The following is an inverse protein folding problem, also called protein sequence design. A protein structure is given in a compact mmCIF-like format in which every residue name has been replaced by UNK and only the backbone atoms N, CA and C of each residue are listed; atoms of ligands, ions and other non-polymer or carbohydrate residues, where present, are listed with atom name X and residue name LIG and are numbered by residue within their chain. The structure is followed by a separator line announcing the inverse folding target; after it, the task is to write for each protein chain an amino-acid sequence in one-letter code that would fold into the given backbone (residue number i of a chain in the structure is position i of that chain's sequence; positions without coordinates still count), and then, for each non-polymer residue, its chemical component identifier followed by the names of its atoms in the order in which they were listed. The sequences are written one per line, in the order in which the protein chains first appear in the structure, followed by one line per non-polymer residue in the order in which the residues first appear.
data_IF_052318995955
#
_entry.id   IF_052318995955
#
_cell.length_a   1.000
_cell.length_b   1.000
_cell.length_c   1.000
_cell.angle_alpha   90.00
_cell.angle_beta   90.00
_cell.angle_gamma   90.00
#
_symmetry.space_group_name_H-M   'P 1'
#
loop_
_entity.id
_entity.type
_entity.pdbx_description
1 polymer ?
#
# COMPACT_ATOMS: atom_id res chain seq x y z
N UNK A 1 -28.58 24.71 -44.73
CA UNK A 1 -27.76 25.20 -43.84
C UNK A 1 -28.38 24.31 -42.15
N UNK A 2 -27.54 22.74 -42.65
CA UNK A 2 -27.79 22.05 -41.33
C UNK A 2 -27.12 20.32 -41.43
N UNK A 3 -26.60 20.78 -42.14
CA UNK A 3 -25.60 19.30 -42.06
C UNK A 3 -23.98 19.57 -41.37
N UNK A 4 -23.81 20.68 -41.33
CA UNK A 4 -22.36 20.80 -40.46
C UNK A 4 -22.99 20.79 -39.03
N UNK A 5 -23.93 20.97 -38.52
CA UNK A 5 -24.47 20.80 -37.04
C UNK A 5 -24.53 19.25 -36.62
N UNK A 6 -24.79 18.75 -37.50
CA UNK A 6 -25.02 17.31 -37.17
C UNK A 6 -23.42 16.82 -36.89
N UNK A 7 -22.37 17.14 -37.93
CA UNK A 7 -21.02 16.12 -38.00
C UNK A 7 -20.09 16.95 -36.53
N UNK A 8 -20.80 17.74 -35.91
CA UNK A 8 -20.22 18.47 -34.77
C UNK A 8 -20.56 17.78 -33.80
N UNK A 9 -21.94 17.57 -33.86
CA UNK A 9 -23.20 17.18 -32.60
C UNK A 9 -22.36 15.13 -32.57
N UNK A 10 -22.03 14.59 -33.72
CA UNK A 10 -21.38 13.52 -33.82
C UNK A 10 -20.11 13.17 -33.21
N UNK A 11 -18.84 14.17 -33.55
CA UNK A 11 -17.66 14.43 -33.17
C UNK A 11 -17.94 14.62 -32.16
N UNK A 12 -18.69 16.19 -31.60
CA UNK A 12 -18.61 15.52 -29.79
C UNK A 12 -19.11 14.84 -29.31
N UNK A 13 -19.93 13.97 -29.39
CA UNK A 13 -20.46 12.30 -29.07
C UNK A 13 -19.42 11.82 -29.09
N UNK A 14 -18.95 11.29 -29.85
CA UNK A 14 -17.70 10.57 -30.04
C UNK A 14 -16.60 10.79 -29.09
N UNK A 15 -16.34 11.96 -29.23
CA UNK A 15 -15.19 12.16 -28.13
C UNK A 15 -15.83 12.24 -26.65
N UNK A 16 -16.81 12.65 -26.47
CA UNK A 16 -17.17 11.92 -24.94
C UNK A 16 -17.46 10.75 -24.65
N UNK A 17 -17.50 9.96 -25.60
CA UNK A 17 -17.81 8.62 -25.37
C UNK A 17 -16.42 8.09 -24.95
N UNK A 18 -15.01 8.46 -25.69
CA UNK A 18 -13.53 8.06 -25.79
C UNK A 18 -13.39 8.93 -24.21
N UNK A 19 -14.06 9.98 -23.94
CA UNK A 19 -13.28 10.64 -22.64
C UNK A 19 -13.80 9.93 -21.60
N UNK A 20 -14.99 9.45 -21.58
CA UNK A 20 -15.85 8.20 -20.83
C UNK A 20 -15.16 6.86 -20.32
N UNK A 21 -15.00 6.36 -21.51
CA UNK A 21 -14.24 5.43 -22.00
C UNK A 21 -12.78 5.45 -21.40
N UNK A 22 -12.18 6.15 -21.68
CA UNK A 22 -10.45 6.41 -21.02
C UNK A 22 -10.68 6.94 -19.27
N UNK A 23 -11.91 7.64 -18.71
CA UNK A 23 -11.73 7.97 -17.60
C UNK A 23 -12.00 6.55 -16.61
N UNK A 24 -12.72 5.41 -17.37
CA UNK A 24 -13.42 4.39 -16.74
C UNK A 24 -11.92 3.62 -17.23
N UNK A 25 -11.16 3.48 -17.77
CA UNK A 25 -9.98 2.40 -18.12
C UNK A 25 -8.86 2.79 -16.69
N UNK A 26 -8.70 4.47 -16.99
CA UNK A 26 -7.41 5.18 -15.97
C UNK A 26 -8.13 4.85 -14.56
N UNK A 27 -9.63 5.09 -14.31
CA UNK A 27 -10.05 4.71 -12.63
C UNK A 27 -9.04 2.98 -12.33
N UNK A 28 -9.19 2.15 -13.30
CA UNK A 28 -9.26 0.39 -13.06
C UNK A 28 -7.68 0.67 -13.20
N UNK A 29 -6.85 0.95 -13.90
CA UNK A 29 -5.34 0.55 -13.88
C UNK A 29 -4.91 1.68 -13.03
N UNK A 30 -4.89 2.54 -12.64
CA UNK A 30 -4.58 3.48 -11.13
C UNK A 30 -5.54 2.34 -9.55
N UNK A 31 -6.03 1.48 -9.79
CA UNK A 31 -6.21 0.83 -8.43
C UNK A 31 -7.29 1.41 -7.96
N UNK A 32 -8.14 2.06 -8.37
CA UNK A 32 -9.76 2.61 -7.53
C UNK A 32 -10.93 1.91 -7.40
N UNK A 33 -9.95 0.12 -8.21
CA UNK A 33 -11.42 -0.20 -8.16
C UNK A 33 -12.21 -0.47 -6.54
N UNK A 34 -13.31 -0.05 -6.59
CA UNK A 34 -14.38 -0.06 -5.39
C UNK A 34 -13.57 -0.58 -4.34
N UNK A 35 -13.59 0.41 -3.46
CA UNK A 35 -13.12 -0.48 -2.12
C UNK A 35 -13.63 -1.25 -1.75
N UNK A 36 -13.28 -2.94 -1.27
CA UNK A 36 -13.84 -3.74 -0.76
C UNK A 36 -14.05 -3.36 0.64
N UNK A 37 -15.17 -3.60 1.25
CA UNK A 37 -15.64 -3.60 2.40
C UNK A 37 -14.87 -4.34 3.36
N UNK A 38 -13.61 -3.73 3.75
CA UNK A 38 -12.70 -4.08 4.66
C UNK A 38 -12.78 -3.73 5.78
N UNK A 39 -11.28 -4.25 6.42
CA UNK A 39 -11.54 -3.31 7.66
C UNK A 39 -9.73 -2.50 7.64
N UNK A 40 -10.26 -1.81 8.68
CA UNK A 40 -8.60 -0.91 8.70
C UNK A 40 -7.81 -1.28 9.61
N UNK A 41 -6.48 -0.79 9.76
CA UNK A 41 -5.55 -1.26 11.07
C UNK A 41 -4.45 -0.22 11.11
N UNK A 42 -4.10 -0.04 12.16
CA UNK A 42 -3.01 0.70 12.50
C UNK A 42 -1.35 -0.31 12.64
N UNK A 43 -0.70 1.25 12.49
CA UNK A 43 1.11 0.20 12.78
C UNK A 43 1.39 1.85 13.36
N UNK A 44 2.41 1.72 13.65
CA UNK A 44 3.47 2.57 13.51
C UNK A 44 5.24 2.19 13.46
N UNK A 45 5.70 2.67 12.73
CA UNK A 45 7.27 2.53 12.16
C UNK A 45 8.10 3.18 12.38
N UNK A 46 9.12 3.20 12.82
CA UNK A 46 10.91 4.24 13.38
C UNK A 46 11.14 4.19 11.90
N UNK A 47 10.99 3.58 10.46
CA UNK A 47 11.41 3.85 9.41
C UNK A 47 10.10 3.49 8.53
N UNK A 48 9.66 4.32 7.36
CA UNK A 48 8.54 3.79 6.78
C UNK A 48 9.23 4.15 5.17
N UNK A 49 10.45 4.22 4.80
CA UNK A 49 11.17 4.21 3.43
C UNK A 49 10.35 3.77 2.70
N UNK A 50 10.61 4.28 1.40
CA UNK A 50 9.77 3.83 0.22
C UNK A 50 8.37 3.31 0.50
N UNK A 51 7.70 3.62 1.30
CA UNK A 51 6.36 3.61 1.92
C UNK A 51 5.30 4.11 1.77
N UNK A 52 4.19 4.33 0.84
CA UNK A 52 3.53 5.58 0.45
C UNK A 52 1.82 5.39 0.29
N UNK A 53 0.75 6.11 0.69
CA UNK A 53 -0.42 5.97 0.51
C UNK A 53 -0.54 5.14 -1.09
N UNK A 54 -1.39 3.98 -1.07
CA UNK A 54 -1.67 3.28 -2.02
C UNK A 54 -0.25 2.50 -2.25
N UNK A 55 0.46 2.05 -1.30
CA UNK A 55 1.31 0.83 -1.28
C UNK A 55 0.56 -0.07 -0.87
N UNK A 56 1.07 -1.61 -1.31
CA UNK A 56 0.52 -2.93 -1.03
C UNK A 56 0.59 -3.21 -0.06
N UNK A 57 -0.52 -3.94 0.82
CA UNK A 57 -0.37 -4.77 1.68
C UNK A 57 -0.13 -6.10 1.23
N UNK A 58 0.46 -7.31 1.68
CA UNK A 58 0.32 -8.24 1.48
C UNK A 58 0.64 -9.30 2.10
N UNK A 59 0.22 -10.65 2.30
CA UNK A 59 0.08 -12.04 2.43
C UNK A 59 0.81 -12.49 2.60
N UNK A 60 1.70 -13.69 2.51
CA UNK A 60 2.69 -14.92 2.16
C UNK A 60 2.92 -14.29 0.34
N UNK A 61 2.70 -12.83 0.20
CA UNK A 61 3.35 -12.21 -1.03
C UNK A 61 1.87 -11.91 -1.72
N UNK A 62 0.98 -12.35 -1.68
CA UNK A 62 -0.57 -11.88 -2.36
C UNK A 62 -1.18 -10.31 -1.42
N UNK A 63 -1.19 -9.77 -2.09
CA UNK A 63 -2.01 -8.43 -2.36
C UNK A 63 -3.53 -8.59 -1.61
N UNK A 64 -3.22 -8.37 0.07
CA UNK A 64 -4.44 -7.88 1.03
C UNK A 64 -5.32 -7.11 0.72
N UNK A 65 -4.31 -6.06 0.49
CA UNK A 65 -5.03 -4.03 1.28
C UNK A 65 -4.06 -3.24 0.66
N UNK A 66 -4.17 -2.45 1.17
CA UNK A 66 -3.72 -0.72 0.60
C UNK A 66 -3.14 -0.08 1.85
N UNK A 67 -1.99 0.62 1.94
CA UNK A 67 -2.01 1.84 2.67
C UNK A 67 -3.26 2.94 2.51
N UNK A 68 -3.74 3.33 3.64
CA UNK A 68 -4.29 4.46 3.18
C UNK A 68 -4.19 5.96 4.19
N UNK A 69 -3.60 5.50 4.75
CA UNK A 69 -2.92 7.04 5.36
C UNK A 69 -1.32 6.91 6.17
N UNK A 70 -0.90 7.80 6.54
CA UNK A 70 0.68 7.92 6.69
C UNK A 70 1.09 9.41 7.19
N UNK A 71 1.07 9.34 8.38
CA UNK A 71 1.41 10.28 9.30
C UNK A 71 2.47 10.45 10.47
N UNK A 72 3.49 11.58 10.26
CA UNK A 72 4.27 12.01 11.11
C UNK A 72 3.74 11.99 12.72
N UNK A 73 4.31 11.41 13.92
CA UNK A 73 3.94 11.64 15.22
C UNK A 73 4.91 12.15 15.63
N UNK A 74 4.82 13.45 16.28
CA UNK A 74 5.68 14.68 16.64
C UNK A 74 6.50 14.50 18.04
N UNK A 75 6.04 13.53 18.94
CA UNK A 75 5.94 13.18 20.01
C UNK A 75 7.07 12.13 20.12
N UNK A 76 6.77 10.91 19.07
CA UNK A 76 7.50 9.51 19.07
C UNK A 76 8.25 9.90 18.17
N UNK A 77 8.46 10.43 16.69
CA UNK A 77 9.10 10.85 15.75
C UNK A 77 8.83 9.21 15.06
N UNK A 78 7.68 8.57 15.59
CA UNK A 78 7.37 7.40 14.69
C UNK A 78 6.62 8.01 13.44
N UNK A 79 6.37 7.15 12.60
CA UNK A 79 5.23 6.97 11.16
C UNK A 79 4.22 6.27 11.45
N UNK A 80 3.24 7.03 12.13
CA UNK A 80 1.63 6.39 12.34
C UNK A 80 1.10 5.79 10.87
N UNK A 81 0.65 4.69 10.65
CA UNK A 81 -0.14 4.31 9.63
C UNK A 81 -1.22 3.71 9.49
N UNK A 82 -1.97 3.73 9.00
CA UNK A 82 -3.42 2.97 8.59
C UNK A 82 -3.22 2.26 7.29
N UNK A 83 -3.85 1.62 7.42
CA UNK A 83 -4.01 0.65 5.77
C UNK A 83 -5.45 -0.14 5.81
N UNK A 84 -6.00 -0.92 4.81
CA UNK A 84 -6.98 -1.60 4.76
C UNK A 84 -6.52 -2.84 4.68
N UNK A 85 -7.48 -4.31 5.17
CA UNK A 85 -7.39 -5.23 4.94
C UNK A 85 -8.52 -5.28 4.20
N UNK A 86 -8.49 -6.63 2.92
CA UNK A 86 -10.04 -7.12 2.54
C UNK A 86 -10.60 -7.83 3.17
N UNK A 87 -12.00 -8.10 3.04
CA UNK A 87 -12.86 -8.72 3.93
C UNK A 87 -12.71 -10.32 3.89
N UNK A 88 -12.80 -10.69 4.70
CA UNK A 88 -12.77 -12.42 4.46
C UNK A 88 -11.40 -13.02 4.86
N UNK A 89 -10.70 -11.90 4.90
CA UNK A 89 -8.90 -12.05 5.69
C UNK A 89 -9.14 -11.57 7.19
N UNK A 90 -8.60 -12.81 7.91
CA UNK A 90 -8.31 -12.49 9.39
C UNK A 90 -6.88 -12.99 9.99
N UNK A 91 -6.55 -11.51 10.28
CA UNK A 91 -5.21 -11.88 10.99
C UNK A 91 -5.05 -11.91 12.30
N UNK A 92 -4.43 -12.65 12.68
CA UNK A 92 -4.16 -12.88 14.12
C UNK A 92 -3.57 -11.97 15.11
N UNK A 93 -4.07 -11.90 16.41
CA UNK A 93 -3.41 -10.85 16.81
C UNK A 93 -1.87 -10.65 17.65
N UNK A 94 -1.57 -12.09 17.19
CA UNK A 94 -0.11 -12.31 17.56
C UNK A 94 0.64 -11.52 16.28
N UNK A 95 0.10 -11.29 15.32
CA UNK A 95 0.74 -10.58 13.84
C UNK A 95 1.99 -9.84 13.83
N UNK A 96 3.00 -9.45 12.85
CA UNK A 96 3.59 -8.83 13.06
C UNK A 96 3.78 -8.25 11.57
N UNK A 97 4.04 -7.06 11.66
CA UNK A 97 3.41 -6.00 10.29
C UNK A 97 5.12 -5.22 10.25
N UNK A 98 5.71 -5.91 8.70
CA UNK A 98 7.34 -5.70 8.25
C UNK A 98 7.08 -4.90 6.84
N UNK A 99 8.14 -3.64 6.84
CA UNK A 99 8.30 -3.32 5.49
C UNK A 99 9.71 -4.15 4.43
N UNK A 100 8.85 -4.70 3.68
CA UNK A 100 9.40 -5.83 2.85
C UNK A 100 9.54 -5.36 1.88
N UNK A 101 10.94 -5.06 0.84
CA UNK A 101 11.23 -4.84 -0.59
C UNK A 101 10.71 -6.02 -1.52
N UNK A 102 10.67 -5.61 -2.84
CA UNK A 102 9.92 -6.39 -3.88
C UNK A 102 11.61 -7.19 -4.70
N UNK A 103 12.47 -6.35 -4.54
CA UNK A 103 13.70 -7.09 -5.18
C UNK A 103 14.74 -5.07 -5.14
N UNK A 104 15.44 -5.32 -5.90
CA UNK A 104 16.64 -4.47 -6.27
C UNK A 104 16.00 -3.57 -7.10
N UNK A 105 15.48 -3.17 -8.50
CA UNK A 105 14.49 -2.54 -9.07
C UNK A 105 12.80 -2.53 -8.71
N UNK A 106 12.26 -2.97 -7.56
CA UNK A 106 10.76 -3.16 -7.27
C UNK A 106 10.86 -2.16 -5.90
N UNK A 107 9.29 -1.34 -5.83
CA UNK A 107 8.93 -0.95 -4.68
C UNK A 107 9.66 -1.38 -3.08
N UNK A 108 8.46 -1.07 -2.13
CA UNK A 108 8.21 -1.38 -0.93
C UNK A 108 7.13 -1.62 -0.84
N UNK A 109 6.91 -2.59 -0.47
CA UNK A 109 5.41 -3.42 0.53
C UNK A 109 5.34 -3.80 1.79
N UNK A 110 4.42 -3.51 2.12
CA UNK A 110 3.44 -3.92 3.87
C UNK A 110 3.27 -5.28 3.78
N UNK A 111 4.29 -5.75 4.45
CA UNK A 111 4.14 -7.33 5.15
C UNK A 111 3.63 -7.64 5.74
N UNK A 112 2.44 -8.46 6.08
CA UNK A 112 1.48 -9.31 7.26
C UNK A 112 2.71 -10.66 7.74
N UNK A 113 3.02 -10.59 8.88
CA UNK A 113 3.57 -11.77 9.01
C UNK A 113 2.59 -12.44 10.15
N UNK A 114 1.58 -13.67 10.00
CA UNK A 114 0.60 -14.04 10.34
C UNK A 114 1.51 -14.63 11.93
N UNK A 115 0.95 -14.21 13.16
CA UNK A 115 1.16 -14.97 14.12
C UNK A 115 0.52 -16.82 14.16
N UNK A 116 0.45 -17.24 15.76
CA UNK A 116 0.03 -18.54 15.93
C UNK A 116 -1.53 -18.14 16.82
N UNK A 117 -1.74 -17.00 17.29
CA UNK A 117 -3.19 -17.18 18.09
C UNK A 117 -4.14 -17.09 17.44
N UNK A 118 -5.34 -18.06 18.23
CA UNK A 118 -6.66 -18.56 17.75
C UNK A 118 -8.07 -16.91 17.76
N UNK A 119 -7.14 -15.90 18.56
CA UNK A 119 -7.94 -14.61 18.15
C UNK A 119 -7.42 -13.38 17.27
N UNK A 120 -8.27 -12.63 17.03
CA UNK A 120 -7.67 -11.90 15.44
C UNK A 120 -8.24 -10.53 15.96
N UNK A 121 -7.43 -9.44 15.05
CA UNK A 121 -7.55 -8.03 15.23
C UNK A 121 -8.80 -7.72 14.99
N UNK A 122 -9.58 -7.05 15.92
CA UNK A 122 -10.72 -6.06 15.16
C UNK A 122 -10.43 -4.91 14.37
N UNK A 123 -11.50 -4.34 13.99
CA UNK A 123 -11.19 -3.18 12.93
C UNK A 123 -10.87 -2.04 14.01
N UNK A 124 -10.02 -1.56 13.92
CA UNK A 124 -8.88 0.03 14.21
C UNK A 124 -8.11 -0.78 15.45
N UNK A 125 -7.70 -1.87 15.32
CA UNK A 125 -6.73 -2.19 15.85
C UNK A 125 -5.21 -1.76 15.74
N UNK A 126 -4.26 -1.64 16.83
CA UNK A 126 -3.07 -1.54 15.94
C UNK A 126 -2.31 -2.43 16.37
N UNK A 127 -1.95 -2.91 15.42
CA UNK A 127 -0.44 -4.01 15.24
C UNK A 127 0.69 -3.23 15.93
N UNK A 128 1.15 -3.89 17.23
CA UNK A 128 2.70 -3.70 18.09
C UNK A 128 3.70 -3.81 17.56
N UNK A 129 3.76 -5.00 17.06
CA UNK A 129 5.06 -5.81 16.38
C UNK A 129 5.25 -5.19 14.68
N UNK A 130 6.40 -4.24 15.24
CA UNK A 130 6.21 -3.23 13.50
C UNK A 130 7.79 -3.58 13.69
N UNK A 131 8.34 -3.60 11.77
CA UNK A 131 9.73 -3.87 11.66
C UNK A 131 9.98 -2.73 10.25
N UNK A 132 10.57 -1.37 10.41
CA UNK A 132 10.44 -0.77 9.75
C UNK A 132 11.97 -1.32 8.35
N UNK A 133 12.14 -0.08 7.39
CA UNK A 133 12.76 -0.78 6.00
C UNK A 133 14.31 -0.47 6.45
N UNK A 134 14.65 -1.67 6.00
CA UNK A 134 16.31 -1.78 6.06
C UNK A 134 17.05 -1.01 5.09
N UNK A 135 17.63 -0.33 5.44
CA UNK A 135 18.43 0.62 4.20
C UNK A 135 19.40 -0.32 3.52
N UNK A 136 19.84 -0.77 2.44
CA UNK A 136 20.67 -1.82 1.41
C UNK A 136 21.97 -0.81 1.31
N UNK A 137 21.96 0.45 1.58
CA UNK A 137 23.50 1.07 1.78
C UNK A 137 23.83 1.30 3.11
N UNK A 138 23.23 1.10 4.24
CA UNK A 138 23.61 0.54 5.74
C UNK A 138 23.90 -0.56 5.95
N UNK A 139 23.55 -1.41 4.99
CA UNK A 139 23.85 -3.29 4.89
C UNK A 139 24.88 -2.85 4.27
N UNK A 140 24.99 -2.77 3.35
CA UNK A 140 26.75 -2.43 2.53
C UNK A 140 27.58 -2.18 3.30
N UNK A 141 27.19 -0.89 3.72
CA UNK A 141 28.48 -0.32 4.78
C UNK A 141 28.32 -1.21 5.79
N UNK A 142 27.72 -2.09 6.80
CA UNK A 142 28.17 -3.01 7.36
C UNK A 142 28.74 -4.29 7.31
N UNK A 143 29.04 -4.43 6.03
CA UNK A 143 29.54 -5.72 5.50
C UNK A 143 30.78 -5.13 5.05
N UNK A 144 30.99 -4.05 4.41
CA UNK A 144 32.61 -3.39 4.44
C UNK A 144 32.73 -2.96 5.52
N UNK A 145 32.37 -2.58 6.68
CA UNK A 145 33.16 -2.45 7.74
C UNK A 145 33.17 -3.49 8.69
N UNK A 146 32.44 -4.16 8.48
CA UNK A 146 32.72 -5.74 9.19
C UNK A 146 33.81 -6.20 8.90
N UNK A 147 34.51 -6.40 8.01
CA UNK A 147 34.93 -7.08 7.30
C UNK A 147 37.00 -6.82 7.93
N UNK A 148 36.98 -5.69 8.20
CA UNK A 148 38.20 -4.54 8.70
C UNK A 148 38.65 -4.99 10.18
N UNK A 149 37.93 -5.81 11.12
CA UNK A 149 38.31 -5.61 12.30
C UNK A 149 38.53 -7.53 12.59
N UNK A 150 39.30 -7.97 12.04
CA UNK A 150 40.07 -9.31 12.72
C UNK A 150 41.02 -9.61 11.87
#
# INVERSE_FOLDING_TARGET
MSAHTKTEVIVGGVVLACAVAFGVYASQSAGLSQARVGYELGASFRSLEGVNVGTDVRLAGVKIGTVTNVTLNPDTYRADTRFSVADGILIPDDSAIVISSEGLLGGNFVEVMPGGSPFFFEAGDEIEDTQGAVSLISLLVKFVAGDGGE
#
